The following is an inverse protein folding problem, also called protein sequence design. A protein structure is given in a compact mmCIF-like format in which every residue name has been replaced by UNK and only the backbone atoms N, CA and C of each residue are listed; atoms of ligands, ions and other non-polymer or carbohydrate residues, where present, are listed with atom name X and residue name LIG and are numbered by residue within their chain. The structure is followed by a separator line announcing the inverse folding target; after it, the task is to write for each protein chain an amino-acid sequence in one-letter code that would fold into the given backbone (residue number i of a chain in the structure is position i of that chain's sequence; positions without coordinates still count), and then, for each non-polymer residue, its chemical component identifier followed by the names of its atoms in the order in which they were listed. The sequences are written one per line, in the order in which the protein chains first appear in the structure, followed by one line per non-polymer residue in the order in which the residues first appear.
data_IF_302477827203
#
_entry.id   IF_302477827203
#
_cell.length_a   1.000
_cell.length_b   1.000
_cell.length_c   1.000
_cell.angle_alpha   90.00
_cell.angle_beta   90.00
_cell.angle_gamma   90.00
#
_symmetry.space_group_name_H-M   'P 1'
#
loop_
_entity.id
_entity.type
_entity.pdbx_description
1 polymer ?
#
# COMPACT_ATOMS: atom_id res chain seq x y z
N UNK A 1 -12.62 9.52 11.64
CA UNK A 1 -11.44 9.19 10.83
C UNK A 1 -11.40 9.48 9.58
N UNK A 2 -10.41 10.34 9.46
CA UNK A 2 -9.85 11.72 7.79
C UNK A 2 -9.00 10.66 7.05
N UNK A 3 -9.49 10.54 5.56
CA UNK A 3 -8.12 10.05 4.66
C UNK A 3 -8.25 11.09 3.81
N UNK A 4 -7.57 11.33 3.10
CA UNK A 4 -7.05 12.63 2.32
C UNK A 4 -6.17 12.10 0.67
N UNK A 5 -6.95 11.84 -0.01
CA UNK A 5 -6.14 11.30 -1.63
C UNK A 5 -5.43 12.58 -1.99
N UNK A 6 -3.57 12.85 -2.16
CA UNK A 6 -3.55 13.37 -2.68
C UNK A 6 -1.96 13.34 -4.06
N UNK A 7 -2.27 13.11 -5.25
CA UNK A 7 -1.12 12.96 -6.09
C UNK A 7 -0.31 13.69 -6.15
N UNK A 8 0.16 14.58 -5.47
CA UNK A 8 1.51 15.27 -5.20
C UNK A 8 1.72 15.71 -3.84
N UNK A 9 3.37 15.38 -3.86
CA UNK A 9 3.84 15.26 -2.42
C UNK A 9 3.70 16.76 -1.34
N UNK A 10 3.63 17.79 -2.29
CA UNK A 10 3.34 19.16 -2.08
C UNK A 10 1.74 19.30 -1.57
N UNK A 11 0.77 18.54 -1.92
CA UNK A 11 -0.48 19.16 -1.44
C UNK A 11 -0.78 17.81 -0.07
N UNK A 12 -0.14 16.86 0.36
CA UNK A 12 0.07 16.51 1.28
C UNK A 12 0.78 16.89 2.54
N UNK A 13 2.09 17.52 1.83
CA UNK A 13 2.53 18.65 2.69
C UNK A 13 1.35 19.75 3.35
N UNK A 14 1.07 20.56 2.66
CA UNK A 14 -0.25 21.62 2.86
C UNK A 14 -1.53 20.92 3.78
N UNK A 15 -1.35 19.30 3.19
CA UNK A 15 -2.75 18.56 3.80
C UNK A 15 -2.10 18.73 5.40
N UNK A 16 -0.77 18.16 6.02
CA UNK A 16 -0.30 17.52 6.92
C UNK A 16 -0.35 19.01 7.95
N UNK A 17 0.17 20.64 7.35
CA UNK A 17 0.40 21.42 8.00
C UNK A 17 -1.52 22.04 8.22
N UNK A 18 -2.08 21.87 7.38
CA UNK A 18 -3.29 22.14 7.88
C UNK A 18 -4.19 21.48 8.72
N UNK A 19 -4.11 19.97 9.00
CA UNK A 19 -4.28 19.32 9.97
C UNK A 19 -4.29 19.08 11.54
N UNK A 20 -2.87 19.83 11.67
CA UNK A 20 -2.34 19.85 12.63
C UNK A 20 -2.60 21.01 13.18
N UNK A 21 -3.01 22.60 12.57
CA UNK A 21 -3.43 23.70 12.94
C UNK A 21 -4.69 23.51 13.81
N UNK A 22 -4.42 24.29 14.50
CA UNK A 22 -5.92 24.57 15.22
C UNK A 22 -6.95 25.40 14.36
N UNK A 23 -8.21 24.96 14.12
CA UNK A 23 -8.68 24.62 15.62
C UNK A 23 -8.95 23.23 16.04
N UNK A 24 -8.27 22.58 14.80
CA UNK A 24 -8.81 21.21 14.04
C UNK A 24 -7.99 19.85 15.10
N UNK A 25 -6.97 20.19 15.08
CA UNK A 25 -5.24 19.42 16.12
C UNK A 25 -5.65 18.30 15.85
N UNK A 26 -5.42 17.49 14.68
CA UNK A 26 -5.96 16.26 13.95
C UNK A 26 -4.41 15.34 15.41
N UNK A 27 -4.61 14.14 15.37
CA UNK A 27 -4.10 13.39 16.10
C UNK A 27 -3.45 11.81 15.34
N UNK A 28 -2.29 11.66 15.25
CA UNK A 28 -1.90 10.55 14.16
C UNK A 28 -2.41 10.27 13.24
N UNK A 29 -1.78 11.77 12.72
CA UNK A 29 -1.30 12.18 11.05
C UNK A 29 -0.09 10.80 10.34
N UNK A 30 -0.99 10.18 9.62
CA UNK A 30 0.04 9.01 8.81
C UNK A 30 -0.48 9.35 7.41
N UNK A 31 0.80 9.47 6.49
CA UNK A 31 1.14 9.32 4.95
C UNK A 31 1.32 7.94 4.61
N UNK A 32 0.83 7.27 3.95
CA UNK A 32 1.34 6.03 3.33
C UNK A 32 0.73 5.73 1.80
N UNK A 33 1.69 5.29 1.12
CA UNK A 33 1.69 5.04 -0.50
C UNK A 33 0.90 3.66 -0.49
N UNK A 34 0.22 3.21 -1.33
CA UNK A 34 -0.29 1.46 -1.56
C UNK A 34 0.33 1.27 -2.98
N UNK A 35 1.32 0.63 -2.98
CA UNK A 35 2.12 0.12 -4.12
C UNK A 35 1.31 -1.02 -5.15
N UNK A 36 0.84 -1.14 -6.10
CA UNK A 36 0.31 -2.14 -6.56
C UNK A 36 1.21 -3.21 -7.61
N UNK A 37 1.17 -4.27 -7.81
CA UNK A 37 2.25 -5.34 -8.14
C UNK A 37 1.11 -6.44 -9.16
N UNK A 38 1.26 -6.84 -10.18
CA UNK A 38 0.72 -7.89 -10.39
C UNK A 38 1.38 -9.02 -11.36
N UNK A 39 1.30 -9.90 -10.48
CA UNK A 39 1.75 -11.54 -11.03
C UNK A 39 0.98 -12.38 -11.58
N UNK A 40 1.70 -12.51 -12.57
CA UNK A 40 1.49 -13.56 -13.51
C UNK A 40 1.82 -15.28 -13.84
N UNK A 41 1.24 -15.84 -13.56
CA UNK A 41 2.20 -17.51 -13.24
C UNK A 41 2.65 -17.62 -15.18
N UNK A 42 3.93 -18.27 -14.89
CA UNK A 42 4.96 -18.85 -16.09
C UNK A 42 4.85 -20.42 -16.07
N UNK A 43 4.42 -20.86 -16.45
CA UNK A 43 4.89 -22.53 -16.80
C UNK A 43 5.91 -22.68 -18.06
N UNK A 44 7.12 -23.20 -16.72
CA UNK A 44 8.09 -23.58 -18.16
C UNK A 44 7.96 -24.75 -18.31
N UNK A 45 7.87 -25.58 -19.29
CA UNK A 45 8.02 -27.10 -19.83
C UNK A 45 9.54 -27.38 -19.73
N UNK A 46 9.83 -28.61 -18.91
CA UNK A 46 11.26 -28.51 -18.88
C UNK A 46 11.63 -29.40 -20.07
N UNK A 47 12.88 -28.66 -20.68
CA UNK A 47 13.09 -28.83 -21.79
C UNK A 47 14.55 -29.86 -21.50
N UNK A 48 14.19 -31.29 -22.01
CA UNK A 48 14.69 -32.09 -22.34
C UNK A 48 15.74 -31.41 -23.29
N UNK A 49 16.94 -31.46 -23.01
CA UNK A 49 18.17 -31.35 -23.75
C UNK A 49 18.27 -32.75 -24.69
N UNK A 50 17.91 -32.54 -25.52
CA UNK A 50 18.29 -33.58 -26.64
C UNK A 50 19.69 -33.81 -26.91
N UNK A 51 20.05 -34.84 -26.32
CA UNK A 51 21.49 -35.43 -26.32
C UNK A 51 21.03 -36.59 -27.26
N UNK A 52 21.74 -36.28 -28.42
CA UNK A 52 22.29 -36.94 -29.33
C UNK A 52 22.40 -38.29 -29.09
N UNK A 53 21.72 -39.43 -28.71
CA UNK A 53 22.35 -40.78 -29.06
C UNK A 53 20.91 -41.75 -28.70
N UNK A 54 21.20 -42.49 -29.46
CA UNK A 54 20.08 -43.38 -29.59
C UNK A 54 19.98 -44.34 -28.43
N UNK A 55 19.39 -44.60 -28.18
CA UNK A 55 19.33 -46.18 -27.07
C UNK A 55 17.51 -46.39 -26.99
N UNK A 56 16.94 -47.16 -27.68
CA UNK A 56 15.95 -48.31 -27.78
C UNK A 56 15.71 -48.52 -26.28
N UNK A 57 15.41 -47.91 -25.10
CA UNK A 57 15.01 -48.61 -23.95
C UNK A 57 13.90 -48.48 -23.76
N UNK A 58 12.87 -49.40 -23.51
CA UNK A 58 11.37 -49.96 -23.27
C UNK A 58 11.69 -49.55 -21.38
N UNK A 59 10.71 -48.86 -20.65
CA UNK A 59 10.43 -48.81 -19.78
C UNK A 59 11.08 -47.59 -19.00
N UNK A 60 10.48 -46.51 -19.33
CA UNK A 60 10.39 -45.19 -17.92
C UNK A 60 9.18 -45.00 -17.65
N UNK A 61 8.77 -45.70 -16.35
CA UNK A 61 7.62 -45.12 -15.58
C UNK A 61 7.55 -43.84 -14.98
N UNK A 62 7.91 -42.89 -16.41
CA UNK A 62 8.22 -41.11 -15.76
C UNK A 62 6.98 -40.41 -15.02
N UNK A 63 7.15 -40.72 -13.54
CA UNK A 63 6.52 -39.96 -12.73
C UNK A 63 7.26 -38.57 -13.04
N UNK A 64 6.19 -37.72 -13.29
CA UNK A 64 6.45 -36.46 -13.13
C UNK A 64 7.26 -35.49 -13.94
N UNK A 65 6.55 -35.18 -15.06
CA UNK A 65 7.51 -33.88 -15.90
C UNK A 65 7.22 -32.40 -14.91
N UNK A 66 8.29 -32.41 -13.79
CA UNK A 66 8.62 -31.18 -13.12
C UNK A 66 7.92 -30.21 -13.80
N UNK A 67 6.95 -29.51 -13.94
CA UNK A 67 6.33 -28.30 -14.54
C UNK A 67 6.52 -27.49 -13.60
N UNK A 68 8.15 -26.56 -13.60
CA UNK A 68 7.85 -25.61 -12.54
C UNK A 68 7.38 -24.17 -12.90
N UNK A 69 6.44 -23.52 -12.17
CA UNK A 69 5.07 -22.54 -12.07
C UNK A 69 6.21 -21.31 -11.59
N UNK A 70 6.65 -20.29 -12.28
CA UNK A 70 7.00 -19.06 -11.19
C UNK A 70 6.36 -17.75 -12.18
N UNK A 71 6.67 -16.89 -10.79
CA UNK A 71 5.50 -16.01 -10.96
C UNK A 71 6.50 -14.88 -11.37
N UNK A 72 5.83 -13.81 -12.62
CA UNK A 72 6.74 -12.76 -13.12
C UNK A 72 5.89 -11.57 -12.94
N UNK A 73 6.27 -10.92 -12.06
CA UNK A 73 5.94 -9.34 -12.27
C UNK A 73 5.01 -8.89 -13.83
N UNK A 74 4.30 -8.23 -13.67
CA UNK A 74 3.34 -7.81 -15.22
C UNK A 74 4.03 -6.45 -15.36
N UNK A 75 4.27 -6.87 -16.96
CA UNK A 75 5.39 -5.38 -17.61
C UNK A 75 4.39 -4.21 -17.62
N UNK A 76 3.46 -4.05 -17.44
CA UNK A 76 2.95 -3.01 -17.11
C UNK A 76 3.16 -2.68 -15.41
N UNK A 77 2.73 -1.52 -14.68
CA UNK A 77 2.76 -1.77 -13.42
C UNK A 77 2.37 -0.31 -13.06
N UNK A 78 0.89 -0.38 -12.23
CA UNK A 78 0.34 1.10 -12.01
C UNK A 78 1.58 2.02 -11.03
N UNK A 79 2.12 2.76 -11.58
CA UNK A 79 2.52 3.85 -10.69
C UNK A 79 2.27 4.51 -10.01
N UNK A 80 3.06 5.17 -9.37
CA UNK A 80 2.21 6.22 -8.08
C UNK A 80 1.15 6.55 -8.78
N UNK A 81 -0.05 6.55 -7.43
CA UNK A 81 -1.43 7.05 -8.10
C UNK A 81 -1.62 7.87 -7.15
N UNK A 82 -1.22 8.23 -5.61
CA UNK A 82 -1.34 8.97 -4.70
C UNK A 82 -0.74 8.90 -3.07
N UNK A 83 -0.60 9.54 -2.69
CA UNK A 83 -0.52 9.84 -1.41
C UNK A 83 -1.91 9.60 -0.47
N UNK A 84 -1.86 8.57 0.67
CA UNK A 84 -2.55 8.75 1.29
C UNK A 84 -2.49 8.86 2.53
N UNK A 85 -2.96 10.33 3.29
CA UNK A 85 -2.95 11.12 4.63
C UNK A 85 -4.25 10.76 5.38
N UNK A 86 -4.12 9.86 6.41
CA UNK A 86 -5.06 9.37 7.45
C UNK A 86 -4.73 10.02 8.53
N UNK A 87 -5.92 10.49 9.50
CA UNK A 87 -5.95 11.65 10.72
C UNK A 87 -7.14 11.31 11.49
N UNK A 88 -6.54 11.12 12.79
CA UNK A 88 -7.97 10.89 13.97
C UNK A 88 -8.15 12.72 14.36
N UNK A 89 -9.48 13.07 14.72
CA UNK A 89 -9.73 14.10 15.81
C UNK A 89 -10.16 13.34 17.23
N UNK A 90 -9.00 14.09 18.10
CA UNK A 90 -9.71 13.97 19.26
C UNK A 90 -10.95 14.22 19.68
N UNK A 91 -11.54 13.71 20.08
CA UNK A 91 -12.92 14.28 20.72
C UNK A 91 -12.78 14.67 22.23
N UNK A 92 -11.60 14.97 22.80
CA UNK A 92 -11.65 15.50 24.14
C UNK A 92 -11.82 17.27 24.39
N UNK A 93 -13.34 17.21 24.81
CA UNK A 93 -14.10 18.58 24.95
C UNK A 93 -13.60 19.65 25.15
N UNK A 94 -13.77 20.36 23.93
CA UNK A 94 -13.44 21.71 24.35
C UNK A 94 -14.67 22.57 24.67
N UNK A 95 -14.68 22.28 26.10
CA UNK A 95 -15.69 22.95 26.47
C UNK A 95 -14.83 23.19 28.28
N UNK A 96 -14.57 24.10 28.63
CA UNK A 96 -13.98 24.93 29.54
C UNK A 96 -12.96 26.41 29.69
N UNK A 97 -13.65 26.91 28.47
CA UNK A 97 -13.18 28.75 28.36
C UNK A 97 -14.33 29.31 27.72
N UNK A 98 -14.93 29.48 28.76
CA UNK A 98 -15.76 30.96 29.21
C UNK A 98 -16.85 30.63 29.50
N UNK A 99 -16.60 30.84 31.52
CA UNK A 99 -17.90 31.31 32.29
C UNK A 99 -17.59 32.22 33.07
N UNK A 100 -16.68 31.51 33.98
CA UNK A 100 -16.07 32.17 35.25
C UNK A 100 -14.89 33.51 34.85
N UNK A 101 -15.08 34.78 34.81
CA UNK A 101 -14.70 35.73 35.49
C UNK A 101 -15.57 37.30 34.73
N UNK A 102 -16.76 36.99 34.53
CA UNK A 102 -17.07 38.56 34.81
C UNK A 102 -18.52 39.03 35.96
N UNK A 103 -17.73 38.59 37.28
CA UNK A 103 -18.44 39.32 38.30
C UNK A 103 -17.81 39.70 39.45
N UNK A 104 -17.41 41.07 39.52
CA UNK A 104 -17.07 41.75 40.14
C UNK A 104 -17.00 43.34 40.16
N UNK A 105 -18.39 43.27 40.00
CA UNK A 105 -18.69 45.28 39.90
C UNK A 105 -19.23 45.06 41.47
N UNK A 106 -18.88 45.51 42.28
CA UNK A 106 -19.29 46.38 43.40
C UNK A 106 -18.00 47.30 44.22
#
# INVERSE_FOLDING_TARGET
MLCTFSPCIEQTQRTVEALKAAPHAFVDIRTVEALTRFYDPVYKRHRTRDKDCGANTIEANNTNKNSHIRFRPSLTSKGHSAYLTFARRSLTHSEDTNEDAMDVKT
#
